data_IF_138619714675
#
_entry.id   IF_138619714675
#
_cell.length_a   1.000
_cell.length_b   1.000
_cell.length_c   1.000
_cell.angle_alpha   90.00
_cell.angle_beta   90.00
_cell.angle_gamma   90.00
#
_symmetry.space_group_name_H-M   'P 1'
#
loop_
_entity.id
_entity.type
_entity.pdbx_description
1 polymer ?
#
# COMPACT_ATOMS: atom_id res chain seq x y z
N UNK A 1 10.80 -35.26 -15.59
CA UNK A 1 9.55 -35.56 -15.10
C UNK A 1 9.33 -34.11 -14.35
N UNK A 2 8.29 -33.34 -14.96
CA UNK A 2 7.44 -32.41 -14.07
C UNK A 2 6.47 -32.92 -13.21
N UNK A 3 7.36 -32.15 -11.84
CA UNK A 3 6.72 -33.04 -10.53
C UNK A 3 4.89 -32.25 -10.50
N UNK A 4 4.20 -33.04 -10.50
CA UNK A 4 2.68 -32.89 -10.57
C UNK A 4 2.64 -32.63 -9.35
N UNK A 5 2.13 -31.32 -9.05
CA UNK A 5 1.26 -30.99 -7.56
C UNK A 5 -0.47 -30.73 -7.58
N UNK A 6 -0.53 -31.76 -6.48
CA UNK A 6 -2.24 -32.01 -6.52
C UNK A 6 -2.70 -30.83 -5.18
N UNK A 7 -4.03 -30.62 -5.67
CA UNK A 7 -4.59 -30.10 -5.31
C UNK A 7 -5.52 -30.86 -4.22
N UNK A 8 -5.78 -30.81 -2.38
CA UNK A 8 -6.17 -31.97 -2.12
C UNK A 8 -7.77 -31.50 -1.13
N UNK A 9 -8.82 -32.20 -0.93
CA UNK A 9 -9.74 -31.88 -0.49
C UNK A 9 -9.68 -31.17 0.98
N UNK A 10 -8.44 -32.29 1.54
CA UNK A 10 -8.42 -31.77 2.83
C UNK A 10 -6.61 -31.62 3.26
N UNK A 11 -6.15 -30.92 4.31
CA UNK A 11 -4.61 -30.88 4.56
C UNK A 11 -4.12 -32.10 4.57
N UNK A 12 -4.19 -32.75 3.74
CA UNK A 12 -3.50 -34.85 3.81
C UNK A 12 -3.32 -34.91 2.53
N UNK A 13 -2.28 -35.19 2.39
CA UNK A 13 -1.81 -36.12 1.25
C UNK A 13 -2.69 -36.96 0.28
N UNK A 14 -3.30 -37.95 1.72
CA UNK A 14 -3.78 -39.03 1.04
C UNK A 14 -5.39 -38.55 1.08
N UNK A 15 -5.96 -37.48 0.93
CA UNK A 15 -6.87 -37.17 1.22
C UNK A 15 -7.81 -37.45 -0.76
N UNK A 16 -9.39 -37.16 -0.69
CA UNK A 16 -9.28 -36.96 -2.64
C UNK A 16 -8.65 -35.75 -3.05
N UNK A 17 -7.79 -36.05 -4.12
CA UNK A 17 -7.57 -34.91 -5.36
C UNK A 17 -8.55 -34.20 -6.14
N UNK A 18 -8.52 -32.99 -5.40
CA UNK A 18 -9.46 -32.06 -6.08
C UNK A 18 -9.33 -31.70 -7.97
N UNK A 19 -8.20 -31.56 -7.85
CA UNK A 19 -7.56 -31.10 -8.73
C UNK A 19 -5.75 -31.27 -8.82
N UNK A 20 -5.56 -31.03 -10.48
CA UNK A 20 -4.09 -31.79 -10.53
C UNK A 20 -3.51 -30.43 -11.25
N UNK A 21 -2.74 -29.43 -10.22
CA UNK A 21 -1.70 -28.50 -10.71
C UNK A 21 -0.91 -28.93 -11.87
N UNK A 22 -0.84 -27.89 -13.02
CA UNK A 22 0.19 -27.97 -14.06
C UNK A 22 1.63 -27.06 -13.46
N UNK A 23 2.45 -27.05 -14.06
CA UNK A 23 3.72 -26.06 -13.60
C UNK A 23 3.20 -24.92 -14.45
N UNK A 24 3.39 -23.47 -13.57
CA UNK A 24 2.91 -22.03 -13.95
C UNK A 24 1.59 -21.83 -13.64
N UNK A 25 0.78 -22.91 -13.51
CA UNK A 25 -0.70 -22.69 -12.59
C UNK A 25 -0.57 -21.41 -11.85
N UNK A 26 -1.77 -20.68 -11.25
CA UNK A 26 -1.27 -19.91 -10.21
C UNK A 26 -2.66 -19.98 -9.45
N UNK A 27 -3.16 -19.89 -7.92
CA UNK A 27 -4.20 -20.17 -7.33
C UNK A 27 -4.38 -18.80 -6.17
N UNK A 28 -5.41 -18.52 -6.47
CA UNK A 28 -6.02 -17.03 -5.17
C UNK A 28 -5.66 -18.16 -3.81
N UNK A 29 -5.20 -17.63 -2.56
CA UNK A 29 -4.54 -18.08 -1.75
C UNK A 29 -6.04 -17.47 -0.79
N UNK A 30 -6.71 -18.56 0.06
CA UNK A 30 -7.67 -17.95 0.91
C UNK A 30 -7.31 -17.89 2.07
N UNK A 31 -6.60 -19.21 2.58
CA UNK A 31 -5.72 -19.10 3.96
C UNK A 31 -4.65 -19.96 4.11
N UNK A 32 -3.34 -19.05 4.96
CA UNK A 32 -2.09 -19.68 4.75
C UNK A 32 -2.30 -19.96 6.50
N UNK A 33 -1.90 -20.78 7.24
CA UNK A 33 -1.71 -21.13 8.50
C UNK A 33 -0.10 -20.95 9.07
N UNK A 34 0.37 -21.23 8.10
CA UNK A 34 2.06 -21.21 8.13
C UNK A 34 2.71 -22.10 8.78
N UNK A 35 1.98 -23.54 8.10
CA UNK A 35 1.99 -24.71 8.59
C UNK A 35 2.25 -25.85 7.76
N UNK A 36 3.03 -25.13 6.74
CA UNK A 36 2.76 -25.84 5.16
C UNK A 36 1.77 -25.98 4.16
N UNK A 37 0.71 -26.41 4.22
CA UNK A 37 -0.84 -25.85 4.20
C UNK A 37 -1.41 -24.76 3.75
N UNK A 38 -1.62 -24.56 2.48
CA UNK A 38 -2.39 -23.18 1.64
C UNK A 38 -3.77 -23.50 1.62
N UNK A 39 -4.96 -23.15 1.80
CA UNK A 39 -6.54 -23.54 0.96
C UNK A 39 -6.35 -22.10 0.00
N UNK A 40 -6.80 -23.05 -1.17
CA UNK A 40 -6.87 -22.28 -2.36
C UNK A 40 -8.36 -22.48 -2.84
N UNK A 41 -8.91 -21.23 -3.76
CA UNK A 41 -9.57 -21.85 -5.03
C UNK A 41 -8.97 -22.73 -6.31
N UNK A 42 -9.61 -23.71 -6.74
CA UNK A 42 -9.39 -24.72 -7.93
C UNK A 42 -9.79 -23.65 -9.12
N UNK A 43 -9.49 -23.71 -10.77
CA UNK A 43 -10.07 -22.96 -11.75
C UNK A 43 -11.38 -23.44 -11.61
N UNK A 44 -12.42 -24.73 -11.09
CA UNK A 44 -13.44 -24.52 -11.48
C UNK A 44 -14.29 -24.15 -10.03
N UNK A 45 -13.17 -23.23 -9.02
CA UNK A 45 -14.03 -22.20 -8.08
C UNK A 45 -14.50 -23.53 -6.78
N UNK A 46 -13.84 -24.79 -6.39
CA UNK A 46 -13.66 -25.84 -5.71
C UNK A 46 -12.52 -24.77 -4.23
N UNK A 47 -13.02 -25.44 -2.82
CA UNK A 47 -11.73 -25.20 -2.39
C UNK A 47 -11.05 -26.31 -2.08
N UNK A 48 -9.78 -26.44 -2.12
CA UNK A 48 -9.00 -27.07 -1.96
C UNK A 48 -7.60 -26.83 -1.64
N UNK A 49 -6.24 -27.75 -1.08
CA UNK A 49 -5.31 -27.60 -0.07
C UNK A 49 -3.96 -27.77 -0.63
N UNK A 50 -3.04 -27.66 -0.67
CA UNK A 50 -1.95 -27.59 -1.25
C UNK A 50 -0.86 -27.13 -0.62
N UNK A 51 0.31 -27.95 -0.76
CA UNK A 51 1.03 -27.96 0.04
C UNK A 51 2.63 -27.41 -0.30
N UNK A 52 2.75 -25.96 0.76
CA UNK A 52 3.75 -24.71 -0.41
C UNK A 52 4.61 -25.59 0.58
N UNK A 53 5.87 -26.58 -0.10
CA UNK A 53 7.33 -27.10 0.01
C UNK A 53 8.10 -25.63 -0.48
N UNK A 54 7.78 -25.06 -0.62
CA UNK A 54 9.21 -23.95 -1.60
C UNK A 54 9.34 -24.35 -2.69
N UNK A 55 9.29 -25.23 -3.48
CA UNK A 55 9.51 -26.12 -3.85
C UNK A 55 8.65 -26.10 -5.12
N UNK A 56 7.81 -27.32 -5.44
CA UNK A 56 6.75 -27.82 -6.08
C UNK A 56 6.14 -26.80 -6.11
N UNK A 57 5.33 -26.12 -4.70
CA UNK A 57 4.46 -24.60 -4.85
C UNK A 57 5.02 -23.86 -4.16
N UNK A 58 4.91 -22.41 -4.56
CA UNK A 58 5.98 -21.20 -3.34
C UNK A 58 4.44 -20.17 -3.09
N UNK A 59 4.11 -19.93 -1.73
CA UNK A 59 3.25 -19.11 -1.87
C UNK A 59 3.72 -17.84 -2.48
N UNK A 60 3.38 -17.04 -3.25
CA UNK A 60 3.74 -15.37 -3.61
C UNK A 60 2.87 -14.56 -2.90
N UNK A 61 3.21 -14.49 -1.54
CA UNK A 61 2.31 -12.96 -1.52
C UNK A 61 2.20 -12.14 -2.50
N UNK A 62 1.06 -12.18 -3.07
CA UNK A 62 0.59 -10.60 -3.97
C UNK A 62 1.14 -9.87 -3.07
N UNK A 63 2.22 -9.08 -3.87
CA UNK A 63 2.54 -7.73 -3.61
C UNK A 63 1.24 -6.89 -3.69
N UNK A 64 0.83 -6.89 -2.32
CA UNK A 64 -0.39 -5.98 -1.72
C UNK A 64 -0.24 -4.74 -2.49
N UNK A 65 -0.87 -4.27 -3.62
CA UNK A 65 -0.94 -3.10 -3.82
C UNK A 65 -0.02 -1.85 -3.01
N UNK A 66 0.85 -1.64 -2.72
CA UNK A 66 1.49 -1.12 -2.31
C UNK A 66 1.42 0.15 -2.12
N UNK A 67 0.85 0.87 -3.12
CA UNK A 67 -0.13 2.39 -3.07
C UNK A 67 -1.17 2.20 -2.37
N UNK A 68 -2.16 1.25 -2.47
CA UNK A 68 -3.13 0.53 -1.23
C UNK A 68 -3.27 1.08 -0.18
N UNK A 69 -2.04 -0.75 0.33
CA UNK A 69 -1.83 0.04 1.49
C UNK A 69 -1.13 0.88 2.23
N UNK A 70 -0.36 1.77 1.46
CA UNK A 70 -0.03 3.27 1.81
C UNK A 70 -1.39 4.15 2.10
N UNK A 71 -2.41 4.29 1.38
CA UNK A 71 -3.63 5.05 1.89
C UNK A 71 -4.21 4.47 2.66
N UNK A 72 -4.42 3.63 3.09
CA UNK A 72 -5.01 2.54 4.16
C UNK A 72 -4.52 2.61 5.64
N UNK A 73 -3.58 2.52 5.39
CA UNK A 73 -2.58 2.77 6.56
C UNK A 73 -2.53 4.82 6.99
N UNK A 74 -2.43 5.38 5.62
CA UNK A 74 -2.76 6.57 6.07
C UNK A 74 -4.20 7.03 6.50
N UNK A 75 -5.13 6.56 5.77
CA UNK A 75 -6.37 6.66 6.81
C UNK A 75 -6.76 6.27 8.15
N UNK A 76 -5.83 5.60 8.92
CA UNK A 76 -6.53 5.40 10.02
C UNK A 76 -5.99 6.80 10.80
N UNK A 77 -5.09 7.15 10.38
CA UNK A 77 -5.02 8.05 11.46
C UNK A 77 -5.86 9.38 11.59
N UNK A 78 -7.12 9.56 10.62
CA UNK A 78 -7.57 10.59 10.16
C UNK A 78 -8.43 11.08 11.94
N UNK A 79 -8.11 12.37 12.39
CA UNK A 79 -9.07 13.05 12.75
C UNK A 79 -7.48 13.12 14.13
N UNK A 80 -6.19 12.63 13.64
CA UNK A 80 -5.59 12.87 14.66
C UNK A 80 -4.36 13.98 14.67
N UNK A 81 -3.67 14.49 15.65
CA UNK A 81 -3.57 16.14 15.99
C UNK A 81 -2.18 16.79 15.16
N UNK A 82 -2.43 17.54 14.74
CA UNK A 82 -1.69 18.34 13.54
C UNK A 82 -0.62 18.86 15.06
N UNK A 83 0.91 18.57 15.16
CA UNK A 83 1.64 19.70 15.84
C UNK A 83 2.91 19.85 14.92
N UNK A 84 3.23 21.23 14.73
CA UNK A 84 4.36 21.72 13.90
C UNK A 84 5.27 21.07 14.43
N UNK A 85 6.57 20.43 13.08
CA UNK A 85 7.74 19.98 13.23
C UNK A 85 7.45 18.07 14.32
N UNK A 86 6.25 18.13 14.53
CA UNK A 86 5.92 17.17 14.62
C UNK A 86 6.07 15.10 13.71
N UNK A 87 6.59 14.33 13.99
CA UNK A 87 6.70 13.55 13.14
C UNK A 87 6.40 12.12 13.20
N UNK A 88 5.00 11.91 14.37
CA UNK A 88 4.42 10.39 14.95
C UNK A 88 3.03 11.06 14.89
N UNK A 89 2.00 10.69 13.83
CA UNK A 89 1.37 10.76 13.78
C UNK A 89 0.10 10.37 15.06
N UNK A 90 0.49 9.48 15.96
CA UNK A 90 -0.27 9.21 17.01
C UNK A 90 -0.40 10.06 18.15
N UNK A 91 0.76 10.53 18.00
CA UNK A 91 0.69 11.89 19.42
C UNK A 91 0.97 13.22 18.49
N UNK A 92 1.01 13.12 17.34
CA UNK A 92 1.06 14.45 16.43
C UNK A 92 2.09 14.84 15.34
N UNK A 93 1.70 15.01 14.35
CA UNK A 93 2.72 15.11 13.26
C UNK A 93 2.38 16.43 12.22
N UNK A 94 3.54 17.21 11.56
CA UNK A 94 3.08 17.92 10.69
C UNK A 94 3.12 17.48 9.29
N UNK A 95 2.49 18.30 7.79
CA UNK A 95 2.53 17.76 6.70
C UNK A 95 3.25 16.73 6.08
N UNK A 96 4.76 17.02 6.20
CA UNK A 96 5.73 16.34 5.82
C UNK A 96 6.04 14.95 6.25
N UNK A 97 6.26 15.36 7.94
CA UNK A 97 6.21 13.67 8.67
C UNK A 97 5.36 12.74 8.79
N UNK A 98 3.88 13.98 8.61
CA UNK A 98 3.03 12.33 8.33
C UNK A 98 2.75 11.97 6.99
N UNK A 99 3.39 12.71 5.70
CA UNK A 99 3.61 11.34 4.99
C UNK A 99 5.21 11.02 4.74
N UNK A 100 6.13 11.24 5.49
CA UNK A 100 7.15 10.52 6.22
C UNK A 100 6.93 9.19 6.63
N UNK A 101 6.19 9.28 7.66
CA UNK A 101 5.56 7.98 8.72
C UNK A 101 4.90 7.29 7.71
N UNK A 102 3.95 7.76 7.48
CA UNK A 102 2.67 6.59 6.42
C UNK A 102 3.93 5.64 5.13
N UNK A 103 4.66 7.01 4.38
CA UNK A 103 5.54 6.19 3.77
C UNK A 103 6.70 5.11 3.53
N UNK A 104 7.37 5.12 4.73
CA UNK A 104 8.23 4.43 5.61
C UNK A 104 7.52 3.40 5.97
N UNK A 105 6.34 3.50 6.66
CA UNK A 105 5.74 2.25 7.40
C UNK A 105 5.11 1.23 6.72
N UNK A 106 4.66 2.16 5.50
CA UNK A 106 3.51 0.94 4.60
C UNK A 106 4.31 0.91 3.39
N UNK A 107 4.85 1.82 2.79
CA UNK A 107 5.61 2.19 1.35
C UNK A 107 7.10 1.75 1.60
N UNK A 108 7.37 1.59 2.57
CA UNK A 108 8.99 0.89 2.59
C UNK A 108 10.06 1.92 2.35
N UNK A 109 9.36 2.89 2.31
CA UNK A 109 10.26 4.28 1.26
C UNK A 109 10.85 5.54 2.34
N UNK A 110 12.23 5.21 2.41
CA UNK A 110 12.39 6.55 3.36
C UNK A 110 12.51 7.65 2.39
N UNK A 111 11.71 8.88 3.62
CA UNK A 111 11.40 10.07 3.23
C UNK A 111 11.87 11.12 3.92
N UNK A 112 12.36 12.41 3.11
CA UNK A 112 13.01 13.48 3.68
C UNK A 112 12.23 13.95 4.29
N UNK A 113 12.83 14.95 5.46
CA UNK A 113 11.32 15.33 6.56
C UNK A 113 10.64 16.64 6.39
N UNK A 114 11.69 17.29 5.70
CA UNK A 114 10.43 18.60 4.90
C UNK A 114 9.70 18.22 3.35
N UNK A 115 8.54 19.09 3.45
CA UNK A 115 7.84 19.16 2.21
C UNK A 115 8.54 19.56 1.03
N UNK A 116 9.56 20.78 1.02
CA UNK A 116 10.45 20.56 -0.23
C UNK A 116 11.46 19.89 -0.54
N UNK A 117 12.03 19.44 0.41
CA UNK A 117 13.01 18.29 0.16
C UNK A 117 12.38 16.49 -0.40
N UNK A 118 11.24 16.37 0.24
CA UNK A 118 10.24 15.65 -0.93
C UNK A 118 9.81 16.26 -2.13
N UNK A 119 9.14 17.45 -1.95
CA UNK A 119 9.50 17.57 -3.53
C UNK A 119 10.40 17.61 -4.58
N UNK A 120 11.57 16.83 -4.08
CA UNK A 120 12.94 16.84 -4.84
C UNK A 120 12.98 15.17 -4.81
N UNK A 121 12.27 14.25 -4.24
CA UNK A 121 12.36 12.87 -4.50
C UNK A 121 11.74 12.33 -5.13
N UNK A 122 11.92 11.03 -5.88
CA UNK A 122 10.79 10.73 -6.65
C UNK A 122 10.65 11.27 -8.06
N UNK A 123 9.78 10.87 -8.62
CA UNK A 123 9.53 10.95 -10.12
C UNK A 123 7.76 12.05 -10.34
N UNK A 124 8.46 12.99 -10.97
CA UNK A 124 7.24 13.71 -11.16
C UNK A 124 6.30 13.33 -12.28
N UNK A 125 5.29 13.96 -12.06
CA UNK A 125 3.88 13.14 -12.42
C UNK A 125 3.08 14.34 -12.97
N UNK A 126 2.47 14.00 -14.40
CA UNK A 126 1.15 14.63 -14.24
C UNK A 126 -0.36 14.38 -13.20
N UNK A 127 -0.92 15.49 -13.63
CA UNK A 127 -2.18 15.30 -12.94
C UNK A 127 -3.07 13.80 -13.19
N UNK A 128 -2.92 13.78 -14.81
CA UNK A 128 -3.57 13.01 -15.74
C UNK A 128 -2.92 11.14 -15.43
N UNK A 129 -1.66 11.42 -14.54
CA UNK A 129 -0.77 9.98 -14.36
C UNK A 129 -0.54 9.96 -12.97
N UNK A 130 -1.65 11.00 -11.83
CA UNK A 130 -1.30 10.60 -10.64
C UNK A 130 -2.28 9.63 -10.02
N UNK A 131 -1.01 9.13 -9.40
CA UNK A 131 -2.22 7.60 -8.44
C UNK A 131 -2.26 7.80 -6.93
N UNK A 132 -2.72 6.82 -6.44
CA UNK A 132 -3.08 6.84 -5.07
C UNK A 132 -1.27 6.52 -4.07
N UNK A 133 -1.15 7.01 -3.63
CA UNK A 133 0.03 7.21 -2.93
C UNK A 133 1.20 7.82 -3.39
N UNK A 134 0.74 8.39 -4.76
CA UNK A 134 1.43 9.68 -4.60
C UNK A 134 1.57 11.42 -3.61
N UNK A 135 2.38 12.36 -3.98
CA UNK A 135 2.53 13.57 -3.00
C UNK A 135 1.95 14.39 -3.73
N UNK A 136 1.13 15.64 -3.39
CA UNK A 136 0.83 16.60 -3.87
C UNK A 136 1.12 17.81 -3.16
N UNK A 137 2.11 18.97 -3.72
CA UNK A 137 2.79 19.97 -2.72
C UNK A 137 2.01 20.80 -3.54
N UNK A 138 1.78 22.14 -2.33
CA UNK A 138 1.39 23.74 -2.29
C UNK A 138 2.25 24.03 -2.09
N UNK A 139 2.63 25.63 -2.60
CA UNK A 139 3.08 26.50 -2.20
C UNK A 139 2.12 27.93 -1.88
N UNK A 140 3.43 29.00 -1.18
CA UNK A 140 2.63 30.41 -1.08
C UNK A 140 4.04 30.77 -1.57
N UNK A 141 3.42 31.76 -2.89
CA UNK A 141 4.24 32.13 -3.69
C UNK A 141 5.07 31.02 -4.36
N UNK A 142 6.45 31.24 -4.93
CA UNK A 142 7.60 30.18 -4.79
C UNK A 142 7.64 29.50 -3.74
N UNK A 143 7.71 29.46 -2.74
CA UNK A 143 8.14 28.59 -1.54
C UNK A 143 6.82 27.49 -1.38
N UNK A 144 7.39 26.15 -1.47
CA UNK A 144 6.53 24.96 -1.04
C UNK A 144 6.74 24.94 0.73
N UNK A 145 5.17 24.53 0.81
CA UNK A 145 4.57 24.75 1.99
C UNK A 145 4.14 23.45 2.75
N UNK A 146 3.21 22.82 2.13
CA UNK A 146 2.45 21.80 2.75
C UNK A 146 2.64 20.69 1.50
N UNK A 147 2.70 19.80 1.54
CA UNK A 147 2.13 18.33 1.10
C UNK A 147 0.90 17.43 2.03
N UNK A 148 0.86 17.03 0.82
CA UNK A 148 -0.58 15.87 1.25
C UNK A 148 -0.72 14.38 0.19
N UNK A 149 -0.82 13.58 0.47
CA UNK A 149 -0.89 11.99 -0.13
C UNK A 149 -2.23 11.78 -1.11
N UNK A 150 -2.05 11.91 -1.87
CA UNK A 150 -3.08 11.16 -3.32
C UNK A 150 -3.79 10.29 -2.77
N UNK A 151 -5.02 9.70 -2.33
CA UNK A 151 -5.94 8.63 -1.71
C UNK A 151 -7.20 8.39 -3.04
N UNK A 152 -6.72 8.77 -4.43
CA UNK A 152 -7.83 8.59 -5.09
C UNK A 152 -9.36 9.25 -5.45
N UNK A 153 -9.99 9.37 -6.36
CA UNK A 153 -11.30 10.37 -6.10
C UNK A 153 -11.06 11.71 -6.41
N UNK A 154 -9.82 12.43 -6.74
CA UNK A 154 -9.41 13.34 -6.61
C UNK A 154 -9.24 13.87 -5.27
N UNK A 155 -8.92 13.17 -4.12
CA UNK A 155 -8.82 13.70 -2.92
C UNK A 155 -7.37 13.16 -2.25
N UNK A 156 -6.57 14.00 -1.30
CA UNK A 156 -5.89 13.70 -0.04
C UNK A 156 -6.06 13.69 0.91
N UNK A 157 -5.14 12.96 1.55
CA UNK A 157 -5.30 12.76 3.30
C UNK A 157 -3.64 13.51 3.72
N UNK A 158 -3.74 14.32 4.48
CA UNK A 158 -3.18 15.48 4.90
C UNK A 158 -2.85 16.21 6.43
N UNK A 159 -1.82 15.97 7.10
CA UNK A 159 -1.77 16.63 8.50
C UNK A 159 -2.11 18.28 8.00
N UNK A 160 -3.37 18.93 8.84
CA UNK A 160 -3.74 20.25 7.97
C UNK A 160 -3.59 21.48 9.06
N UNK A 161 -4.05 21.33 9.91
CA UNK A 161 -3.93 22.94 11.22
C UNK A 161 -3.96 22.17 12.35
N UNK A 162 -3.60 22.62 13.67
CA UNK A 162 -3.53 22.32 14.77
C UNK A 162 -5.08 22.29 15.09
N UNK A 163 -5.69 23.41 14.32
CA UNK A 163 -7.46 23.08 14.62
C UNK A 163 -8.64 21.70 13.47
N UNK A 164 -7.50 21.36 13.07
CA UNK A 164 -8.28 20.18 12.46
C UNK A 164 -7.45 19.24 11.89
N UNK A 165 -6.52 19.20 12.76
CA UNK A 165 -5.61 17.50 12.44
C UNK A 165 -5.34 17.43 10.82
N UNK A 166 -5.44 15.61 11.21
CA UNK A 166 -5.44 14.71 9.73
C UNK A 166 -6.69 14.22 9.53
N UNK A 167 -6.88 15.29 8.23
CA UNK A 167 -8.18 15.01 7.06
C UNK A 167 -7.73 14.75 5.82
N UNK A 168 -8.88 14.55 5.03
CA UNK A 168 -9.53 14.14 3.87
C UNK A 168 -9.53 15.97 2.89
N UNK A 169 -9.23 16.07 1.79
CA UNK A 169 -10.13 17.65 1.47
C UNK A 169 -9.74 16.91 0.07
N UNK A 170 -10.21 17.58 -1.22
CA UNK A 170 -10.12 17.30 -2.50
C UNK A 170 -8.68 18.46 -2.52
N UNK A 171 -7.60 17.57 -3.52
CA UNK A 171 -6.49 17.65 -4.00
C UNK A 171 -5.90 19.13 -4.52
N UNK A 172 -7.08 19.80 -5.04
CA UNK A 172 -7.37 20.95 -5.58
C UNK A 172 -7.83 22.49 -4.85
N UNK A 173 -8.37 21.73 -3.47
CA UNK A 173 -8.66 22.67 -2.16
C UNK A 173 -7.55 23.83 -2.23
N UNK A 174 -6.40 23.90 -2.67
CA UNK A 174 -5.47 25.11 -2.75
C UNK A 174 -4.61 24.80 -4.36
N UNK A 175 -4.12 25.88 -5.11
CA UNK A 175 -3.50 25.24 -5.96
C UNK A 175 -2.15 24.42 -6.08
N UNK A 176 -2.14 23.26 -6.63
CA UNK A 176 -1.16 22.23 -6.61
C UNK A 176 0.36 22.79 -7.71
N UNK A 177 1.39 22.88 -7.14
CA UNK A 177 2.48 22.90 -8.04
C UNK A 177 3.22 22.34 -8.10
N UNK A 178 3.41 20.90 -7.54
CA UNK A 178 3.77 19.61 -8.03
C UNK A 178 3.58 18.74 -7.48
N UNK A 179 3.48 17.31 -8.42
CA UNK A 179 3.13 16.00 -8.06
C UNK A 179 4.20 15.79 -8.17
N UNK A 180 4.35 14.18 -7.62
CA UNK A 180 5.92 13.46 -6.85
C UNK A 180 5.21 12.09 -7.10
N UNK A 181 5.81 10.67 -8.05
CA UNK A 181 5.33 9.60 -6.98
C UNK A 181 6.67 8.85 -6.76
N UNK A 182 6.44 8.19 -5.30
CA UNK A 182 7.84 7.59 -4.94
C UNK A 182 7.65 5.94 -4.49
N UNK A 183 6.53 6.21 -5.18
CA UNK A 183 6.10 4.63 -5.00
C UNK A 183 6.41 4.10 -6.27
N UNK A 184 7.18 3.13 -6.39
CA UNK A 184 7.03 1.96 -8.02
C UNK A 184 5.85 1.63 -8.51
#
# INVERSE_FOLDING_TARGET
>A
EVEQVSLYSEMNAESAVVEQASQGDTYEVVEDNGDGWVKVFSESGEEGYLMADGKSAVVEAEAGDVRQDVVDYALTFLGNPYVYGGSDPNTGTDCSGFTSYVLEHAGGVDMNRSSRSQATQGTQVSAEQMQPGDLVFYANGSRINHVGLYIGDGQIVHASTERTGIKISPWTYRNPVKIVSVLG
#
